data_IF_240325378472
#
_entry.id   IF_240325378472
#
_cell.length_a   1.000
_cell.length_b   1.000
_cell.length_c   1.000
_cell.angle_alpha   90.00
_cell.angle_beta   90.00
_cell.angle_gamma   90.00
#
_symmetry.space_group_name_H-M   'P 1'
#
loop_
_entity.id
_entity.type
_entity.pdbx_description
1 polymer ?
#
# COMPACT_ATOMS: atom_id res chain seq x y z
N UNK A 1 -6.49 13.03 32.96
CA UNK A 1 -6.84 11.24 32.50
C UNK A 1 -5.98 11.08 31.46
N UNK A 2 -5.19 9.73 32.41
CA UNK A 2 -4.36 9.12 31.34
C UNK A 2 -4.80 8.53 29.84
N UNK A 3 -4.01 8.91 28.71
CA UNK A 3 -4.67 7.59 27.73
C UNK A 3 -4.72 6.31 27.51
N UNK A 4 -5.52 5.59 27.49
CA UNK A 4 -5.49 4.12 27.27
C UNK A 4 -4.38 4.21 25.91
N UNK A 5 -2.95 3.31 26.55
CA UNK A 5 -1.94 2.18 25.56
C UNK A 5 -2.48 1.20 25.01
N UNK A 6 -3.19 1.23 24.15
CA UNK A 6 -3.58 -0.25 23.49
C UNK A 6 -2.70 -0.47 22.91
N UNK A 7 -2.21 -1.81 23.25
CA UNK A 7 -1.14 -2.61 23.23
C UNK A 7 -2.18 -3.79 22.08
N UNK A 8 -0.95 -3.80 20.58
CA UNK A 8 -1.68 -4.30 19.79
C UNK A 8 -1.28 -6.06 20.12
N UNK A 9 -2.06 -6.63 20.45
CA UNK A 9 -2.17 -8.19 20.81
C UNK A 9 -2.40 -8.93 20.10
N UNK A 10 -2.68 -8.61 19.15
CA UNK A 10 -2.92 -9.24 17.65
C UNK A 10 -1.80 -9.55 16.43
N UNK A 11 -0.59 -9.39 16.73
CA UNK A 11 0.46 -8.99 15.77
C UNK A 11 0.55 -9.89 15.13
N UNK A 12 1.13 -11.08 15.80
CA UNK A 12 2.04 -12.28 15.22
C UNK A 12 0.39 -12.97 14.57
N UNK A 13 -0.72 -12.63 14.63
CA UNK A 13 -2.20 -13.27 13.94
C UNK A 13 -2.01 -12.63 12.72
N UNK A 14 -1.62 -11.20 12.33
CA UNK A 14 -1.96 -10.54 11.56
C UNK A 14 -1.22 -10.45 10.59
N UNK A 15 0.15 -10.78 11.12
CA UNK A 15 1.58 -11.56 10.27
C UNK A 15 1.40 -12.37 9.39
N UNK A 16 0.51 -13.58 10.36
CA UNK A 16 0.66 -14.72 9.42
C UNK A 16 -0.47 -14.81 8.37
N UNK A 17 -1.95 -14.06 8.87
CA UNK A 17 -2.58 -14.00 7.41
C UNK A 17 -1.65 -12.97 6.30
N UNK A 18 -0.74 -12.20 6.51
CA UNK A 18 0.00 -11.17 5.82
C UNK A 18 1.03 -12.42 5.15
N UNK A 19 1.35 -12.92 5.70
CA UNK A 19 2.20 -14.29 4.81
C UNK A 19 1.53 -15.08 3.81
N UNK A 20 0.34 -15.66 4.16
CA UNK A 20 -0.47 -16.37 3.79
C UNK A 20 -1.40 -15.75 2.35
N UNK A 21 -1.23 -14.32 2.56
CA UNK A 21 -1.90 -13.65 1.02
C UNK A 21 -0.92 -13.87 0.12
N UNK A 22 0.57 -14.13 0.20
CA UNK A 22 1.61 -14.19 -0.94
C UNK A 22 2.28 -12.94 -0.71
N UNK A 23 3.81 -13.15 -1.19
CA UNK A 23 4.09 -12.03 -1.56
C UNK A 23 4.13 -11.38 -2.97
N UNK A 24 3.74 -9.78 -3.03
CA UNK A 24 3.43 -9.43 -4.11
C UNK A 24 4.55 -8.83 -4.76
N UNK A 25 5.89 -9.11 -5.68
CA UNK A 25 6.79 -8.67 -5.76
C UNK A 25 6.37 -7.44 -7.30
N UNK A 26 6.61 -6.00 -7.69
CA UNK A 26 6.41 -5.66 -8.81
C UNK A 26 7.94 -4.73 -8.76
N UNK A 27 7.75 -4.96 -10.45
CA UNK A 27 9.33 -4.80 -11.08
C UNK A 27 8.83 -3.07 -11.77
N UNK A 28 9.13 -1.84 -10.84
CA UNK A 28 9.27 -0.64 -11.21
C UNK A 28 10.51 -0.24 -12.01
N UNK A 29 10.19 0.66 -13.07
CA UNK A 29 10.90 0.73 -13.86
C UNK A 29 11.77 2.41 -12.92
N UNK A 30 13.27 2.63 -13.81
CA UNK A 30 13.90 3.79 -13.06
C UNK A 30 13.69 5.02 -12.79
N UNK A 31 12.81 5.10 -14.43
CA UNK A 31 12.10 6.66 -14.60
C UNK A 31 11.46 6.90 -13.76
N UNK A 32 9.76 5.80 -14.12
CA UNK A 32 8.72 6.03 -12.92
C UNK A 32 9.54 5.81 -11.07
N UNK A 33 10.22 5.68 -10.77
CA UNK A 33 11.21 5.64 -9.62
C UNK A 33 11.12 7.33 -9.41
N UNK A 34 11.85 7.94 -10.50
CA UNK A 34 12.73 8.83 -10.51
C UNK A 34 11.08 10.31 -10.32
N UNK A 35 9.65 10.16 -11.47
CA UNK A 35 9.37 10.73 -11.04
C UNK A 35 8.57 10.81 -9.79
N UNK A 36 7.76 9.34 -9.03
CA UNK A 36 7.35 9.62 -8.00
C UNK A 36 8.21 9.65 -6.72
N UNK A 37 9.33 10.48 -6.90
CA UNK A 37 9.82 11.04 -5.62
C UNK A 37 9.59 12.61 -5.90
N UNK A 38 8.76 12.72 -5.04
CA UNK A 38 8.07 14.52 -4.57
C UNK A 38 10.12 15.29 -4.22
N UNK A 39 10.26 15.97 -4.46
CA UNK A 39 11.14 16.91 -3.66
C UNK A 39 11.10 17.26 -2.54
N UNK A 40 11.85 17.06 -1.19
CA UNK A 40 11.51 17.31 0.00
C UNK A 40 11.23 19.09 0.47
N UNK A 41 9.97 18.52 0.61
CA UNK A 41 9.03 19.87 1.27
C UNK A 41 9.43 20.35 2.53
N UNK A 42 10.54 19.61 3.03
CA UNK A 42 11.08 20.39 4.37
C UNK A 42 10.09 20.45 5.41
N UNK A 43 8.91 19.63 5.43
CA UNK A 43 8.34 19.99 6.14
C UNK A 43 7.84 18.50 6.67
N UNK A 44 7.99 18.00 8.24
CA UNK A 44 7.65 16.65 8.70
C UNK A 44 6.16 16.52 8.02
N UNK A 45 6.10 15.10 7.78
CA UNK A 45 4.90 14.12 7.05
C UNK A 45 4.73 13.70 5.61
N UNK A 46 3.65 12.69 5.64
CA UNK A 46 3.22 12.38 4.40
C UNK A 46 3.24 13.64 3.62
N UNK A 47 3.14 13.55 2.05
CA UNK A 47 3.22 14.47 0.90
C UNK A 47 1.67 14.60 1.02
N UNK A 48 1.24 16.02 0.93
CA UNK A 48 -0.29 16.32 0.46
C UNK A 48 -0.59 15.93 -0.77
N UNK A 49 0.15 16.02 -1.86
CA UNK A 49 0.08 15.93 -3.30
C UNK A 49 0.87 14.57 -3.96
N UNK A 50 0.03 13.61 -4.73
CA UNK A 50 0.75 12.90 -4.98
C UNK A 50 0.71 12.90 -6.30
N UNK A 51 2.32 12.28 -7.33
CA UNK A 51 1.88 12.34 -9.22
C UNK A 51 1.10 11.43 -9.75
N UNK A 52 0.79 11.87 -10.51
CA UNK A 52 -0.82 11.37 -11.19
C UNK A 52 -0.10 10.14 -11.59
N UNK A 53 1.30 9.63 -11.45
CA UNK A 53 1.59 8.26 -12.12
C UNK A 53 1.37 7.19 -10.74
N UNK A 54 1.53 7.71 -9.41
CA UNK A 54 1.75 7.40 -8.81
C UNK A 54 -0.08 6.84 -8.28
N UNK A 55 -1.13 7.64 -8.33
CA UNK A 55 -2.69 7.95 -8.33
C UNK A 55 -2.71 6.48 -9.10
N UNK A 56 -2.53 6.46 -10.33
CA UNK A 56 -2.67 5.36 -11.55
C UNK A 56 -2.02 4.26 -11.19
N UNK A 57 -1.01 3.99 -10.77
CA UNK A 57 -0.30 3.19 -10.11
C UNK A 57 -1.30 2.57 -9.09
N UNK A 58 -1.49 3.37 -8.07
CA UNK A 58 -2.76 2.49 -6.83
C UNK A 58 -3.86 2.00 -7.21
N UNK A 59 -4.35 2.54 -8.42
CA UNK A 59 -5.59 1.86 -8.94
C UNK A 59 -5.53 0.84 -9.87
N UNK A 60 -4.15 0.65 -10.14
CA UNK A 60 -3.90 -0.91 -11.19
C UNK A 60 -3.75 -1.80 -10.15
N UNK A 61 -3.07 -1.65 -9.45
CA UNK A 61 -2.73 -2.31 -8.38
C UNK A 61 -4.59 -3.26 -7.62
N UNK A 62 -5.51 -2.53 -7.47
CA UNK A 62 -6.65 -2.49 -6.82
C UNK A 62 -7.54 -3.39 -7.99
N UNK A 63 -7.48 -3.05 -9.50
CA UNK A 63 -8.08 -4.32 -10.43
C UNK A 63 -7.95 -5.28 -10.46
N UNK A 64 -6.26 -5.74 -9.91
CA UNK A 64 -6.06 -7.17 -10.08
C UNK A 64 -5.84 -8.28 -8.76
N UNK A 65 -7.17 -7.15 -7.34
CA UNK A 65 -6.88 -8.16 -6.42
C UNK A 65 -8.71 -8.66 -6.61
N UNK A 66 -9.10 -8.19 -7.28
CA UNK A 66 -10.54 -7.95 -7.38
C UNK A 66 -10.88 -9.50 -7.64
N UNK A 67 -10.75 -10.91 -7.55
CA UNK A 67 -10.92 -11.79 -7.88
C UNK A 67 -12.41 -11.64 -8.41
N UNK A 68 -12.96 -11.12 -9.93
CA UNK A 68 -14.44 -12.03 -10.51
C UNK A 68 -14.66 -13.04 -10.12
N UNK A 69 -15.02 -14.27 -9.20
CA UNK A 69 -15.18 -15.49 -9.16
C UNK A 69 -16.98 -15.70 -9.88
N UNK A 70 -16.73 -15.91 -11.27
CA UNK A 70 -17.82 -16.32 -11.96
C UNK A 70 -18.66 -17.79 -10.73
N UNK A 71 -20.16 -16.96 -10.27
CA UNK A 71 -20.81 -18.03 -9.97
C UNK A 71 -21.09 -18.85 -11.22
N UNK A 72 -20.43 -20.51 -10.84
CA UNK A 72 -20.73 -21.60 -11.67
C UNK A 72 -23.05 -21.77 -11.91
N UNK A 73 -22.73 -21.96 -13.10
CA UNK A 73 -24.31 -22.02 -13.20
C UNK A 73 -24.19 -23.47 -14.41
#
# INVERSE_FOLDING_TARGET
>A
MSKPRDKTTNWKQYNKALINRGSLTFWIDEETIAEWKQNKQGKRGRPRRFSDLAITTGLLQKIQSGGFHPAAS
#
